data_IF_675719237798
#
_entry.id   IF_675719237798
#
_cell.length_a   1.000
_cell.length_b   1.000
_cell.length_c   1.000
_cell.angle_alpha   90.00
_cell.angle_beta   90.00
_cell.angle_gamma   90.00
#
_symmetry.space_group_name_H-M   'P 1'
#
loop_
_entity.id
_entity.type
_entity.pdbx_description
1 polymer ?
#
# COMPACT_ATOMS: atom_id res chain seq x y z
N UNK A 1 44.49 39.90 -23.48
CA UNK A 1 42.95 39.70 -23.54
C UNK A 1 42.56 38.16 -23.58
N UNK A 2 42.73 37.89 -21.96
CA UNK A 2 42.18 36.50 -22.17
C UNK A 2 40.78 36.08 -22.10
N UNK A 3 40.77 34.81 -23.72
CA UNK A 3 39.40 34.83 -24.06
C UNK A 3 38.93 33.89 -22.79
N UNK A 4 37.16 34.41 -23.32
CA UNK A 4 36.46 33.92 -22.24
C UNK A 4 36.40 32.54 -22.56
N UNK A 5 36.44 30.92 -21.79
CA UNK A 5 36.89 30.31 -21.22
C UNK A 5 35.41 29.75 -21.80
N UNK A 6 35.56 28.85 -23.17
CA UNK A 6 34.49 27.64 -23.81
C UNK A 6 33.70 27.03 -22.97
N UNK A 7 32.31 26.65 -22.79
CA UNK A 7 31.49 25.99 -22.11
C UNK A 7 32.13 24.64 -21.79
N UNK A 8 33.02 23.97 -22.90
CA UNK A 8 33.68 22.73 -22.55
C UNK A 8 34.72 23.47 -21.25
N UNK A 9 35.41 24.09 -21.13
CA UNK A 9 36.86 24.47 -20.81
C UNK A 9 36.07 25.13 -19.01
N UNK A 10 35.03 25.30 -18.80
CA UNK A 10 34.48 26.20 -17.80
C UNK A 10 33.69 24.59 -17.03
N UNK A 11 33.13 23.49 -17.89
CA UNK A 11 33.12 22.32 -17.26
C UNK A 11 33.81 21.86 -16.77
N UNK A 12 35.51 21.36 -17.55
CA UNK A 12 36.10 20.64 -17.43
C UNK A 12 36.67 21.47 -16.26
N UNK A 13 36.89 23.11 -15.65
CA UNK A 13 37.62 23.69 -14.69
C UNK A 13 36.34 22.93 -13.19
N UNK A 14 35.30 23.05 -13.71
CA UNK A 14 34.69 22.83 -12.50
C UNK A 14 34.19 21.48 -12.12
N UNK A 15 34.74 20.46 -12.93
CA UNK A 15 35.31 19.44 -12.43
C UNK A 15 36.44 18.83 -12.21
N UNK A 16 37.34 19.70 -12.52
CA UNK A 16 38.97 19.63 -11.77
C UNK A 16 39.00 19.88 -10.72
N UNK A 17 38.40 21.32 -9.97
CA UNK A 17 37.94 21.88 -9.13
C UNK A 17 37.52 21.14 -7.87
N UNK A 18 36.56 20.17 -7.92
CA UNK A 18 35.85 19.43 -7.74
C UNK A 18 35.79 18.01 -7.61
N UNK A 19 36.99 16.76 -6.74
CA UNK A 19 37.13 15.74 -6.46
C UNK A 19 35.69 15.11 -6.32
N UNK A 20 35.10 15.66 -5.49
CA UNK A 20 33.75 15.06 -4.75
C UNK A 20 32.05 15.15 -5.78
N UNK A 21 32.54 16.28 -6.18
CA UNK A 21 31.37 16.22 -7.73
C UNK A 21 31.85 15.10 -8.73
N UNK A 22 32.91 15.27 -9.05
CA UNK A 22 33.64 14.16 -9.90
C UNK A 22 32.53 12.42 -9.41
N UNK A 23 33.24 12.28 -8.37
CA UNK A 23 33.07 11.10 -7.94
C UNK A 23 31.08 10.96 -8.27
N UNK A 24 30.43 11.72 -7.75
CA UNK A 24 28.87 12.20 -7.14
C UNK A 24 28.73 11.28 -8.72
N UNK A 25 29.27 12.33 -9.74
CA UNK A 25 28.41 12.41 -11.47
C UNK A 25 28.89 10.76 -11.63
N UNK A 26 30.07 10.17 -11.54
CA UNK A 26 30.13 8.82 -12.31
C UNK A 26 29.92 8.05 -11.48
N UNK A 27 29.50 7.82 -10.17
CA UNK A 27 28.89 6.80 -9.41
C UNK A 27 27.59 6.68 -9.86
N UNK A 28 26.57 8.10 -9.87
CA UNK A 28 25.37 8.29 -10.25
C UNK A 28 25.34 7.48 -11.66
N UNK A 29 26.02 7.70 -12.41
CA UNK A 29 26.11 7.33 -13.85
C UNK A 29 26.35 6.25 -14.33
N UNK A 30 27.25 5.20 -13.53
CA UNK A 30 27.72 4.22 -13.50
C UNK A 30 26.36 3.20 -12.61
N UNK A 31 25.51 3.62 -11.71
CA UNK A 31 24.35 3.06 -11.08
C UNK A 31 23.35 3.34 -12.16
N UNK A 32 22.97 4.31 -12.88
CA UNK A 32 21.96 4.25 -13.62
C UNK A 32 22.15 3.28 -14.70
N UNK A 33 23.68 3.74 -15.45
CA UNK A 33 23.69 2.46 -16.46
C UNK A 33 23.67 1.29 -15.71
N UNK A 34 24.01 0.79 -14.93
CA UNK A 34 23.83 -0.43 -14.27
C UNK A 34 22.46 -1.06 -14.53
N UNK A 35 21.65 -0.25 -14.01
CA UNK A 35 20.09 -0.31 -13.58
C UNK A 35 19.13 -0.64 -14.69
N UNK A 36 19.57 0.17 -15.64
CA UNK A 36 19.00 0.49 -17.16
C UNK A 36 19.59 -1.09 -18.03
N UNK A 37 20.53 -1.80 -17.83
CA UNK A 37 21.27 -3.06 -18.33
C UNK A 37 20.47 -3.91 -17.35
N UNK A 38 20.20 -3.93 -16.17
CA UNK A 38 19.25 -4.84 -15.56
C UNK A 38 18.16 -4.35 -15.98
N UNK A 39 17.61 -4.02 -16.10
CA UNK A 39 16.35 -3.42 -16.82
C UNK A 39 15.99 -4.02 -18.27
N UNK A 40 16.33 -3.60 -18.69
CA UNK A 40 16.83 -4.34 -20.74
C UNK A 40 16.73 -5.70 -20.56
N UNK A 41 17.58 -6.32 -19.48
CA UNK A 41 18.13 -8.05 -19.05
C UNK A 41 16.68 -8.53 -18.33
N UNK A 42 16.08 -8.22 -17.37
CA UNK A 42 15.10 -8.90 -16.79
C UNK A 42 13.77 -7.88 -16.13
N UNK A 43 13.30 -6.79 -16.36
CA UNK A 43 12.66 -5.91 -15.63
C UNK A 43 11.60 -5.36 -17.02
N UNK A 44 11.92 -5.35 -18.45
CA UNK A 44 11.37 -5.28 -19.18
C UNK A 44 9.99 -6.32 -19.26
N UNK A 45 8.53 -6.00 -19.36
CA UNK A 45 7.60 -6.44 -19.08
C UNK A 45 7.47 -7.15 -20.73
N UNK A 46 6.94 -8.34 -20.88
CA UNK A 46 6.43 -9.11 -21.89
C UNK A 46 5.51 -8.01 -22.48
N UNK A 47 5.34 -8.20 -24.11
CA UNK A 47 4.03 -7.79 -24.93
C UNK A 47 2.92 -7.71 -24.54
N UNK A 48 2.11 -7.11 -24.03
CA UNK A 48 0.52 -7.40 -24.32
C UNK A 48 0.07 -8.26 -25.58
N UNK A 49 -0.74 -9.19 -25.02
CA UNK A 49 -1.94 -9.66 -25.75
C UNK A 49 -3.07 -9.32 -26.88
N UNK A 50 -3.41 -9.92 -27.18
CA UNK A 50 -5.43 -9.23 -27.46
C UNK A 50 -6.30 -9.36 -26.21
N UNK A 51 -6.35 -8.47 -25.84
CA UNK A 51 -7.30 -8.24 -24.73
C UNK A 51 -8.89 -8.05 -25.32
N UNK A 52 -9.65 -9.11 -25.13
CA UNK A 52 -10.76 -9.58 -25.16
C UNK A 52 -12.03 -9.91 -23.89
N UNK A 53 -13.44 -9.15 -23.60
CA UNK A 53 -13.97 -9.27 -22.51
C UNK A 53 -14.25 -10.66 -22.82
N UNK A 54 -13.65 -11.22 -21.08
CA UNK A 54 -13.84 -12.59 -20.38
C UNK A 54 -14.93 -12.75 -19.74
N UNK A 55 -16.07 -13.49 -19.64
CA UNK A 55 -17.00 -14.01 -18.82
C UNK A 55 -16.33 -14.55 -16.87
N UNK A 56 -15.70 -15.19 -17.04
CA UNK A 56 -15.13 -15.64 -16.34
C UNK A 56 -13.66 -15.23 -15.54
N UNK A 57 -13.27 -15.58 -14.50
CA UNK A 57 -11.95 -15.40 -13.90
C UNK A 57 -10.95 -16.63 -15.19
N UNK A 58 -9.53 -16.51 -15.07
CA UNK A 58 -8.70 -17.85 -15.15
C UNK A 58 -9.11 -19.03 -14.58
N UNK A 59 -9.32 -19.91 -14.91
CA UNK A 59 -9.24 -21.35 -14.20
C UNK A 59 -8.45 -21.79 -13.11
N UNK A 60 -8.97 -21.73 -12.21
CA UNK A 60 -8.34 -22.27 -11.11
C UNK A 60 -7.85 -20.95 -9.70
N UNK A 61 -7.87 -19.94 -10.48
CA UNK A 61 -8.11 -18.42 -9.86
C UNK A 61 -8.77 -18.10 -9.14
N UNK A 62 -8.10 -18.03 -7.71
CA UNK A 62 -9.27 -17.36 -6.60
C UNK A 62 -8.95 -15.83 -6.64
N UNK A 63 -10.18 -14.63 -6.01
CA UNK A 63 -10.01 -13.75 -5.94
C UNK A 63 -8.79 -12.75 -5.47
N UNK A 64 -8.09 -13.58 -4.85
CA UNK A 64 -6.79 -13.28 -4.07
C UNK A 64 -5.83 -13.79 -5.09
N UNK A 65 -5.89 -14.57 -5.50
CA UNK A 65 -4.65 -15.14 -6.79
C UNK A 65 -4.85 -14.12 -7.36
N UNK A 66 -5.97 -13.27 -8.48
CA UNK A 66 -6.22 -12.49 -9.63
C UNK A 66 -5.41 -11.43 -8.53
N UNK A 67 -5.39 -10.92 -7.94
CA UNK A 67 -5.24 -9.46 -7.42
C UNK A 67 -3.83 -9.84 -7.14
N UNK A 68 -3.19 -10.91 -6.62
CA UNK A 68 -1.79 -11.08 -6.16
C UNK A 68 -0.93 -11.24 -7.39
N UNK A 69 -1.16 -12.26 -8.46
CA UNK A 69 -0.61 -11.72 -9.99
C UNK A 69 -1.18 -10.56 -10.53
N UNK A 70 -2.16 -10.11 -10.52
CA UNK A 70 -2.52 -8.52 -11.25
C UNK A 70 -1.23 -7.19 -10.52
N UNK A 71 -1.24 -7.55 -9.17
CA UNK A 71 -0.14 -6.54 -8.47
C UNK A 71 1.13 -6.35 -8.17
N UNK A 72 1.47 -8.19 -8.88
CA UNK A 72 2.97 -8.73 -8.57
C UNK A 72 3.11 -8.42 -6.97
N UNK A 73 2.41 -8.48 -5.80
CA UNK A 73 2.53 -7.99 -4.87
C UNK A 73 1.03 -8.73 -3.75
N UNK A 74 1.67 -8.89 -2.45
CA UNK A 74 0.38 -8.92 -1.92
C UNK A 74 0.09 -7.90 -0.89
N UNK A 75 -0.85 -7.37 -1.04
CA UNK A 75 -1.81 -6.61 -0.12
C UNK A 75 -2.94 -6.78 0.69
N UNK A 76 -3.50 -6.19 1.67
CA UNK A 76 -4.49 -6.43 2.77
C UNK A 76 -5.56 -6.20 1.78
N UNK A 77 -5.99 -6.14 0.62
CA UNK A 77 -7.24 -6.28 -0.43
C UNK A 77 -7.14 -7.76 -1.11
N UNK A 78 -5.95 -8.17 -0.83
CA UNK A 78 -6.07 -9.37 -1.67
C UNK A 78 -6.32 -10.50 -0.51
N UNK A 79 -6.36 -10.30 0.86
CA UNK A 79 -7.00 -10.98 2.01
C UNK A 79 -8.50 -10.19 2.38
N UNK A 80 -8.55 -8.94 1.96
CA UNK A 80 -10.49 -8.95 1.68
C UNK A 80 -11.22 -9.59 0.64
N UNK A 81 -10.52 -9.62 -0.36
CA UNK A 81 -11.37 -10.48 -1.47
C UNK A 81 -11.03 -11.87 -1.17
N UNK A 82 -10.17 -12.75 -0.13
CA UNK A 82 -10.51 -13.94 0.13
C UNK A 82 -11.75 -14.08 1.17
N UNK A 83 -11.61 -12.91 1.87
CA UNK A 83 -12.64 -13.32 3.26
C UNK A 83 -13.87 -13.02 2.51
N UNK A 84 -13.87 -12.20 1.66
CA UNK A 84 -15.31 -11.99 0.86
C UNK A 84 -16.00 -13.48 0.02
N UNK A 85 -14.38 -13.98 -0.25
CA UNK A 85 -14.56 -14.78 -1.09
C UNK A 85 -15.40 -16.41 -0.30
N UNK A 86 -14.69 -16.32 0.94
CA UNK A 86 -15.04 -17.36 1.71
C UNK A 86 -16.61 -17.33 2.37
N UNK A 87 -16.98 -15.78 2.18
CA UNK A 87 -18.17 -15.57 2.81
C UNK A 87 -19.29 -15.75 1.57
N UNK A 88 -19.05 -15.35 0.49
CA UNK A 88 -19.54 -16.01 -0.33
C UNK A 88 -19.85 -17.32 -0.90
N UNK A 89 -19.09 -18.41 -0.41
CA UNK A 89 -18.99 -19.64 -0.78
C UNK A 89 -19.60 -20.15 0.97
N UNK A 90 -20.54 -19.28 1.38
CA UNK A 90 -20.96 -19.98 2.85
C UNK A 90 -20.21 -20.39 4.12
N UNK A 91 -18.84 -20.43 3.98
CA UNK A 91 -18.33 -20.75 5.20
C UNK A 91 -17.88 -19.85 6.35
N UNK A 92 -18.26 -18.32 6.34
CA UNK A 92 -18.22 -17.65 7.20
C UNK A 92 -19.18 -16.42 6.88
N UNK A 93 -19.90 -15.48 7.58
CA UNK A 93 -20.60 -14.32 7.72
C UNK A 93 -19.73 -13.27 8.04
N UNK A 94 -19.95 -11.95 7.78
CA UNK A 94 -18.96 -10.88 8.15
C UNK A 94 -20.71 -9.92 8.50
N UNK A 95 -20.24 -9.53 9.66
CA UNK A 95 -21.12 -8.52 10.56
C UNK A 95 -20.75 -7.14 10.43
N UNK A 96 -20.93 -6.04 9.94
CA UNK A 96 -20.66 -4.65 9.94
C UNK A 96 -21.56 -3.76 11.13
N UNK A 97 -20.78 -3.88 12.47
CA UNK A 97 -21.47 -2.76 12.93
C UNK A 97 -20.49 -1.29 13.62
N UNK A 98 -21.29 -0.16 12.88
CA UNK A 98 -20.24 0.75 12.87
C UNK A 98 -19.29 1.28 12.20
N UNK A 99 -18.76 0.36 11.35
CA UNK A 99 -17.18 0.33 11.13
C UNK A 99 -16.45 -0.72 11.49
N UNK A 100 -17.03 -1.79 12.84
CA UNK A 100 -16.46 -2.70 12.85
C UNK A 100 -17.21 -3.90 12.68
N UNK A 101 -15.97 -4.73 12.12
CA UNK A 101 -16.16 -5.93 11.52
C UNK A 101 -16.08 -7.20 12.35
N UNK A 102 -17.24 -7.74 12.72
CA UNK A 102 -16.91 -9.61 12.89
C UNK A 102 -16.91 -10.29 12.22
N UNK A 103 -16.26 -11.80 12.11
CA UNK A 103 -16.63 -13.21 10.74
C UNK A 103 -16.85 -13.43 12.22
N UNK A 104 -17.79 -14.50 11.76
CA UNK A 104 -18.27 -15.84 12.37
C UNK A 104 -18.34 -16.96 11.57
N UNK A 105 -17.82 -18.32 11.54
CA UNK A 105 -17.90 -19.58 10.78
C UNK A 105 -19.33 -20.41 10.69
N UNK A 106 -20.04 -20.62 9.90
CA UNK A 106 -20.59 -21.49 9.87
C UNK A 106 -20.59 -22.69 9.88
N UNK A 107 -21.58 -23.59 9.70
CA UNK A 107 -21.63 -25.22 10.01
C UNK A 107 -21.16 -26.03 8.22
N UNK A 108 -20.48 -24.91 7.18
CA UNK A 108 -20.23 -25.62 6.01
C UNK A 108 -18.53 -26.13 6.02
N UNK A 109 -18.22 -27.07 5.58
CA UNK A 109 -17.40 -27.91 5.66
C UNK A 109 -16.28 -27.10 5.05
N UNK A 110 -14.60 -27.39 5.15
CA UNK A 110 -14.01 -26.72 4.55
C UNK A 110 -13.52 -27.33 3.00
N UNK A 111 -14.52 -28.03 2.55
CA UNK A 111 -14.47 -29.02 1.31
C UNK A 111 -14.47 -27.57 0.53
N UNK A 112 -15.32 -26.73 0.53
CA UNK A 112 -15.79 -25.21 -0.46
C UNK A 112 -14.55 -25.06 -0.60
N UNK A 113 -13.83 -24.55 0.67
CA UNK A 113 -12.55 -23.10 0.20
C UNK A 113 -11.63 -23.92 -0.62
N UNK A 114 -10.39 -22.93 -1.10
CA UNK A 114 -9.18 -23.24 -1.52
C UNK A 114 -8.11 -23.51 -0.57
N UNK A 115 -7.24 -23.86 -1.38
CA UNK A 115 -5.94 -24.46 -0.20
C UNK A 115 -5.52 -22.89 0.44
N UNK A 116 -5.38 -21.67 0.04
CA UNK A 116 -4.97 -20.34 0.53
C UNK A 116 -6.32 -20.13 1.76
N UNK A 117 -7.69 -20.43 1.69
CA UNK A 117 -8.79 -19.74 2.26
C UNK A 117 -8.55 -20.83 3.47
N UNK A 118 -8.43 -22.18 3.28
CA UNK A 118 -8.34 -23.07 4.26
C UNK A 118 -6.89 -22.77 5.20
N UNK A 119 -5.97 -22.14 5.31
CA UNK A 119 -4.55 -21.50 5.42
C UNK A 119 -5.24 -20.39 6.77
N UNK A 120 -6.39 -19.78 5.66
CA UNK A 120 -6.88 -18.27 6.45
C UNK A 120 -7.70 -19.22 7.88
N UNK A 121 -8.44 -20.26 7.37
CA UNK A 121 -9.56 -20.46 8.45
C UNK A 121 -9.25 -21.09 9.82
N UNK A 122 -7.99 -21.76 9.50
CA UNK A 122 -7.42 -22.44 10.28
C UNK A 122 -6.73 -21.13 11.29
N UNK A 123 -5.97 -20.62 10.88
CA UNK A 123 -5.39 -19.15 11.53
C UNK A 123 -6.51 -18.68 12.30
N UNK A 124 -7.40 -18.01 11.48
CA UNK A 124 -8.15 -16.94 11.84
C UNK A 124 -9.19 -17.94 12.97
N UNK A 125 -9.36 -18.79 13.13
CA UNK A 125 -10.58 -19.09 14.22
C UNK A 125 -10.30 -20.01 14.80
N UNK A 126 -8.85 -20.17 15.18
CA UNK A 126 -7.91 -21.12 16.14
C UNK A 126 -8.64 -20.92 17.81
N UNK A 127 -9.26 -22.00 17.75
CA UNK A 127 -10.16 -22.01 19.44
C UNK A 127 -11.18 -21.19 19.21
N UNK A 128 -11.66 -20.34 18.27
CA UNK A 128 -12.98 -19.81 18.39
C UNK A 128 -13.71 -20.17 17.10
N UNK A 129 -14.77 -19.60 17.07
CA UNK A 129 -15.74 -19.77 15.89
C UNK A 129 -16.19 -18.50 14.98
N UNK A 130 -15.93 -17.46 16.26
CA UNK A 130 -15.48 -15.93 15.84
C UNK A 130 -14.56 -14.87 15.89
N UNK A 131 -14.53 -13.93 15.04
CA UNK A 131 -13.28 -13.14 15.14
C UNK A 131 -14.27 -11.32 15.30
N UNK A 132 -13.50 -10.72 15.88
CA UNK A 132 -13.53 -9.19 15.59
C UNK A 132 -12.05 -8.73 15.48
N UNK A 133 -12.37 -7.93 13.84
CA UNK A 133 -11.27 -7.93 13.54
C UNK A 133 -11.08 -5.57 13.84
N UNK A 134 -10.35 -6.13 15.12
CA UNK A 134 -9.78 -5.41 16.03
C UNK A 134 -8.18 -5.48 16.25
N UNK A 135 -7.44 -4.46 16.95
CA UNK A 135 -6.01 -4.39 17.09
C UNK A 135 -5.88 -5.58 18.52
N UNK A 136 -6.84 -6.07 19.35
CA UNK A 136 -6.15 -7.07 20.28
C UNK A 136 -6.64 -8.47 19.46
N UNK A 137 -6.80 -8.67 17.90
CA UNK A 137 -6.71 -9.88 17.95
C UNK A 137 -6.06 -9.53 16.46
N UNK A 138 -4.56 -8.50 16.46
CA UNK A 138 -3.90 -8.35 15.81
C UNK A 138 -3.33 -9.73 15.50
N UNK A 139 -2.58 -10.31 16.58
CA UNK A 139 -2.20 -11.67 16.30
C UNK A 139 -2.20 -12.87 15.58
N UNK A 140 -3.58 -13.07 15.52
CA UNK A 140 -4.28 -14.12 14.92
C UNK A 140 -4.73 -13.79 13.09
N UNK A 141 -4.95 -12.21 13.14
CA UNK A 141 -5.01 -11.52 11.81
C UNK A 141 -4.30 -11.74 11.05
N UNK A 142 -2.48 -11.16 11.92
CA UNK A 142 -1.58 -11.07 11.17
C UNK A 142 -0.96 -12.51 10.77
N UNK A 143 -1.05 -13.31 11.52
CA UNK A 143 -0.83 -14.84 11.19
C UNK A 143 -1.40 -15.16 10.29
N UNK A 144 -2.58 -14.94 9.57
CA UNK A 144 -3.50 -15.51 8.44
C UNK A 144 -3.43 -14.89 7.61
N UNK A 145 -3.44 -13.67 7.36
CA UNK A 145 -2.59 -12.70 6.34
C UNK A 145 -1.21 -13.43 6.08
N UNK A 146 -0.33 -13.61 7.09
CA UNK A 146 1.33 -13.93 6.61
C UNK A 146 0.85 -15.59 6.23
N UNK A 147 -0.04 -16.14 6.20
CA UNK A 147 -0.33 -17.67 5.63
C UNK A 147 -1.01 -17.47 4.33
N UNK A 148 -1.98 -16.59 4.20
CA UNK A 148 -2.18 -16.57 2.67
C UNK A 148 -1.24 -15.99 1.77
N UNK A 149 -0.47 -14.64 2.15
CA UNK A 149 0.61 -14.48 1.51
C UNK A 149 1.55 -15.34 1.49
N UNK A 150 2.05 -16.33 2.44
CA UNK A 150 2.98 -17.07 1.46
C UNK A 150 2.79 -18.49 0.92
N UNK A 151 1.21 -18.48 0.88
CA UNK A 151 0.53 -19.88 0.14
C UNK A 151 0.38 -18.94 -1.36
N UNK A 152 -0.15 -17.68 -1.68
CA UNK A 152 0.06 -17.55 -3.16
C UNK A 152 1.53 -17.29 -3.18
N UNK A 153 2.49 -17.02 -2.76
CA UNK A 153 3.99 -16.30 -3.46
C UNK A 153 4.44 -18.26 -3.47
N UNK A 154 4.46 -19.29 -3.06
CA UNK A 154 4.73 -20.49 -3.05
C UNK A 154 3.65 -21.17 -4.73
N UNK A 155 2.97 -20.64 -4.81
CA UNK A 155 1.78 -21.05 -6.08
C UNK A 155 1.82 -20.21 -7.51
N UNK A 156 1.77 -18.81 -6.96
CA UNK A 156 2.12 -17.99 -8.03
C UNK A 156 3.13 -17.40 -8.77
N UNK A 157 4.26 -17.21 -7.60
CA UNK A 157 5.05 -15.74 -7.49
C UNK A 157 6.10 -16.52 -9.01
N UNK A 158 6.93 -18.03 -8.53
CA UNK A 158 7.86 -18.34 -9.65
C UNK A 158 6.90 -18.99 -11.04
N UNK A 159 6.06 -18.86 -11.31
CA UNK A 159 5.42 -19.18 -12.57
C UNK A 159 4.42 -17.70 -13.38
N UNK A 160 4.73 -16.94 -12.56
CA UNK A 160 3.73 -15.41 -13.11
C UNK A 160 4.32 -14.63 -12.91
N UNK A 161 5.41 -14.34 -12.04
CA UNK A 161 6.17 -12.85 -12.13
C UNK A 161 7.26 -13.20 -11.34
N UNK A 162 8.66 -12.62 -11.71
CA UNK A 162 9.90 -12.61 -11.46
C UNK A 162 10.13 -11.59 -10.68
N UNK A 163 10.55 -11.35 -9.17
CA UNK A 163 10.71 -9.77 -8.30
C UNK A 163 12.14 -9.53 -8.46
N UNK A 164 13.46 -10.34 -9.88
CA UNK A 164 14.85 -10.11 -9.75
C UNK A 164 15.46 -10.01 -8.71
N UNK A 165 14.92 -9.45 -7.15
CA UNK A 165 15.60 -8.91 -6.15
C UNK A 165 16.87 -9.33 -6.52
N UNK A 166 17.64 -10.36 -6.85
CA UNK A 166 19.06 -10.23 -6.89
C UNK A 166 20.01 -8.93 -7.39
N UNK A 167 18.88 -8.48 -8.24
CA UNK A 167 19.86 -7.29 -9.17
C UNK A 167 19.70 -5.86 -8.41
N UNK A 168 19.23 -5.78 -7.14
CA UNK A 168 19.28 -4.57 -6.54
C UNK A 168 20.51 -4.51 -5.96
N UNK A 169 21.11 -6.01 -5.89
CA UNK A 169 22.23 -6.01 -4.73
C UNK A 169 23.38 -5.19 -5.39
N UNK A 170 23.94 -5.24 -6.75
CA UNK A 170 25.04 -4.77 -7.15
C UNK A 170 24.96 -3.43 -7.40
N UNK A 171 23.26 -3.13 -7.46
CA UNK A 171 22.97 -1.34 -7.50
C UNK A 171 22.79 -0.91 -6.26
N UNK A 172 22.67 -1.44 -5.02
CA UNK A 172 23.04 -1.21 -3.48
C UNK A 172 24.80 -0.66 -3.33
N UNK A 173 25.16 -1.81 -3.95
CA UNK A 173 26.95 -1.96 -3.73
C UNK A 173 27.30 -0.59 -4.37
N UNK A 174 27.10 -0.28 -5.58
CA UNK A 174 27.48 0.61 -6.35
C UNK A 174 26.97 1.84 -5.56
N UNK A 175 25.86 2.25 -5.41
CA UNK A 175 25.17 3.20 -4.23
C UNK A 175 26.36 3.52 -3.13
N UNK A 176 26.56 2.50 -2.43
CA UNK A 176 27.14 2.85 -1.46
C UNK A 176 28.89 3.20 -1.76
N UNK A 177 29.40 2.38 -2.68
CA UNK A 177 31.01 2.79 -3.31
C UNK A 177 30.45 4.73 -3.70
N UNK A 178 29.69 4.90 -4.28
CA UNK A 178 29.06 6.24 -4.44
C UNK A 178 29.73 7.18 -3.73
N UNK A 179 28.37 6.81 -2.41
CA UNK A 179 28.57 7.61 -1.14
C UNK A 179 30.04 7.62 -0.44
N UNK A 180 31.11 6.64 -0.56
CA UNK A 180 31.92 6.34 0.34
C UNK A 180 33.32 7.34 -0.54
N UNK A 181 33.55 7.02 -2.04
CA UNK A 181 33.59 7.98 -2.90
C UNK A 181 33.91 9.58 -2.61
N UNK A 182 32.49 9.90 -2.65
CA UNK A 182 32.06 10.95 -2.55
C UNK A 182 32.47 11.93 -0.99
N UNK A 183 32.54 10.75 -0.05
CA UNK A 183 32.86 10.91 1.26
C UNK A 183 34.15 11.61 1.27
N UNK A 184 35.29 10.53 0.64
CA UNK A 184 36.95 10.64 0.88
C UNK A 184 37.05 11.54 0.52
N UNK A 185 37.42 12.93 -0.29
CA UNK A 185 37.49 14.10 -0.68
C UNK A 185 36.85 15.33 0.59
N UNK A 186 36.47 15.27 1.35
CA UNK A 186 35.44 15.54 2.29
C UNK A 186 36.80 16.52 3.66
N UNK A 187 36.91 16.97 4.11
CA UNK A 187 37.86 17.35 5.67
C UNK A 187 37.02 17.19 6.75
N UNK A 188 36.02 16.90 6.77
CA UNK A 188 35.12 16.33 8.15
C UNK A 188 34.45 15.83 7.63
N UNK A 189 35.10 14.42 7.84
CA UNK A 189 34.59 12.82 6.87
C UNK A 189 33.62 12.34 8.32
N UNK A 190 34.08 12.85 9.62
CA UNK A 190 32.95 11.76 10.81
C UNK A 190 31.72 12.93 10.91
N UNK A 191 31.80 14.16 10.58
CA UNK A 191 30.44 14.81 10.10
C UNK A 191 29.82 14.65 9.08
N UNK A 192 30.46 14.71 8.08
CA UNK A 192 29.35 13.83 7.00
C UNK A 192 28.87 12.46 7.36
N UNK A 193 29.68 11.64 8.19
CA UNK A 193 29.29 10.20 7.97
C UNK A 193 27.81 10.29 8.98
N UNK A 194 28.33 11.13 9.93
CA UNK A 194 27.34 11.31 11.38
C UNK A 194 25.63 11.55 10.55
N UNK A 195 25.83 12.75 9.73
CA UNK A 195 24.83 13.29 9.09
C UNK A 195 24.19 12.72 8.09
N UNK A 196 24.62 11.44 7.68
CA UNK A 196 24.20 10.67 6.55
C UNK A 196 23.33 9.66 7.24
N UNK A 197 23.56 9.11 8.30
CA UNK A 197 23.20 7.98 9.24
C UNK A 197 21.91 8.77 9.68
N UNK A 198 21.95 9.97 10.51
CA UNK A 198 21.17 10.96 10.77
C UNK A 198 20.22 11.18 9.97
N UNK A 199 20.55 12.01 8.58
CA UNK A 199 19.44 11.94 7.54
C UNK A 199 18.20 10.36 7.31
N UNK A 200 19.39 8.98 6.99
CA UNK A 200 18.50 7.90 6.80
C UNK A 200 17.52 7.14 7.61
N UNK A 201 18.03 7.85 9.38
CA UNK A 201 16.69 7.29 10.32
C UNK A 201 15.63 8.31 9.86
N UNK A 202 16.13 10.02 10.11
CA UNK A 202 15.17 11.18 10.03
C UNK A 202 14.31 11.22 8.70
N UNK A 203 14.40 10.95 7.88
CA UNK A 203 13.50 10.89 5.99
C UNK A 203 12.59 9.66 6.57
N UNK A 204 13.05 8.49 7.57
CA UNK A 204 12.16 7.51 7.77
C UNK A 204 11.31 7.94 8.35
N UNK A 205 11.64 8.58 9.69
CA UNK A 205 10.77 8.82 10.58
C UNK A 205 9.80 10.16 10.14
N UNK A 206 9.81 11.30 9.00
CA UNK A 206 9.65 11.77 8.44
C UNK A 206 8.23 11.01 7.09
N UNK A 207 8.78 10.25 6.54
CA UNK A 207 8.05 9.63 5.71
C UNK A 207 6.75 8.69 6.88
N UNK A 208 6.81 7.89 7.83
CA UNK A 208 6.20 7.55 8.11
C UNK A 208 5.30 8.94 8.70
N UNK A 209 5.84 9.90 9.15
CA UNK A 209 4.57 10.72 9.59
C UNK A 209 3.76 11.72 8.30
N UNK A 210 4.46 11.43 7.12
CA UNK A 210 3.58 12.06 6.16
C UNK A 210 2.69 11.06 5.65
N UNK A 211 3.17 9.76 6.14
CA UNK A 211 2.26 8.42 5.63
C UNK A 211 0.86 8.88 6.37
N UNK A 212 1.51 8.59 7.40
CA UNK A 212 0.42 9.03 9.03
C UNK A 212 -0.36 10.19 8.63
N UNK A 213 0.10 11.51 8.44
CA UNK A 213 -0.70 12.49 7.74
C UNK A 213 -2.23 12.10 6.45
N UNK A 214 -1.38 11.65 5.34
CA UNK A 214 -2.20 11.09 4.46
C UNK A 214 -3.35 10.44 4.58
N UNK A 215 -3.11 9.26 5.55
CA UNK A 215 -4.07 8.62 6.06
C UNK A 215 -4.77 8.92 6.83
N UNK A 216 -4.76 9.98 7.98
CA UNK A 216 -5.84 10.67 8.90
C UNK A 216 -7.15 11.59 8.03
N UNK A 217 -5.99 12.06 7.00
CA UNK A 217 -6.49 12.87 5.83
C UNK A 217 -7.48 12.26 4.88
N UNK A 218 -7.37 10.77 4.70
CA UNK A 218 -8.05 9.98 3.53
C UNK A 218 -9.37 9.54 4.56
N UNK A 219 -9.37 8.97 6.04
CA UNK A 219 -10.56 8.85 6.85
C UNK A 219 -11.01 9.69 7.26
N UNK A 220 -10.32 11.19 6.83
CA UNK A 220 -11.51 12.71 7.07
C UNK A 220 -12.48 12.68 6.64
N UNK A 221 -11.86 12.62 5.28
CA UNK A 221 -12.19 13.11 3.52
C UNK A 221 -13.75 11.80 3.67
N UNK A 222 -13.65 10.69 4.13
CA UNK A 222 -14.13 9.53 4.04
C UNK A 222 -15.50 9.83 4.87
N UNK A 223 -15.36 10.51 5.91
CA UNK A 223 -16.64 10.80 6.51
C UNK A 223 -17.29 11.96 7.09
N UNK A 224 -18.89 11.87 6.12
CA UNK A 224 -19.70 13.12 6.92
C UNK A 224 -20.39 12.82 7.87
N UNK A 225 -20.91 14.24 8.49
CA UNK A 225 -21.56 15.00 9.60
C UNK A 225 -20.36 15.18 10.57
N UNK A 226 -20.77 15.11 11.95
CA UNK A 226 -20.25 15.72 12.98
C UNK A 226 -19.10 14.77 13.50
N UNK A 227 -18.92 13.81 13.32
CA UNK A 227 -17.73 13.21 13.57
C UNK A 227 -17.23 13.33 12.32
N UNK A 228 -16.87 14.09 11.21
CA UNK A 228 -15.85 14.45 10.23
C UNK A 228 -15.45 15.63 10.85
N UNK A 229 -16.31 16.19 11.78
CA UNK A 229 -15.48 17.70 12.21
C UNK A 229 -13.66 17.49 12.96
N UNK A 230 -14.31 16.39 13.89
CA UNK A 230 -13.38 15.72 14.81
C UNK A 230 -11.96 14.97 14.02
N UNK A 231 -12.92 14.25 13.21
CA UNK A 231 -11.55 13.69 12.44
C UNK A 231 -10.29 14.58 11.49
N UNK A 232 -11.65 15.67 10.88
CA UNK A 232 -10.62 16.63 10.26
C UNK A 232 -9.67 17.44 10.91
N UNK A 233 -9.69 17.93 12.41
CA UNK A 233 -9.09 18.37 13.24
C UNK A 233 -8.02 17.55 13.72
N UNK A 234 -7.95 16.33 13.90
CA UNK A 234 -6.84 14.99 14.10
C UNK A 234 -6.45 15.19 13.29
N UNK A 235 -6.58 15.29 12.11
CA UNK A 235 -5.56 15.21 10.82
C UNK A 235 -5.22 16.92 10.48
N UNK A 236 -5.78 17.57 10.54
CA UNK A 236 -5.07 19.23 11.28
C UNK A 236 -3.75 18.63 12.11
N UNK A 237 -4.23 18.30 13.16
CA UNK A 237 -2.97 17.94 13.91
C UNK A 237 -1.52 17.26 13.89
N UNK A 238 -2.16 16.15 13.35
CA UNK A 238 -1.09 15.50 12.98
C UNK A 238 -0.17 16.19 11.97
N UNK A 239 -0.62 16.86 10.54
CA UNK A 239 -0.16 17.82 9.60
C UNK A 239 0.63 18.47 10.42
N UNK A 240 0.32 19.76 11.40
CA UNK A 240 0.76 20.74 12.18
C UNK A 240 1.98 19.95 12.77
N UNK A 241 1.85 18.72 13.39
CA UNK A 241 2.96 18.51 14.25
C UNK A 241 4.43 17.86 13.10
N UNK A 242 3.49 17.00 12.02
CA UNK A 242 4.74 16.88 11.12
C UNK A 242 5.50 17.93 10.30
N UNK A 243 5.07 18.88 10.52
CA UNK A 243 5.89 20.18 9.48
C UNK A 243 7.29 20.59 10.13
N UNK A 244 7.63 20.72 11.70
CA UNK A 244 8.73 21.04 12.42
C UNK A 244 9.89 19.62 12.06
N UNK A 245 9.02 18.56 11.90
CA UNK A 245 9.89 16.94 11.53
C UNK A 245 10.69 17.44 9.92
N UNK A 246 9.36 17.89 8.68
CA UNK A 246 10.10 18.10 7.61
C UNK A 246 10.93 19.51 7.23
N UNK A 247 10.56 20.39 8.48
CA UNK A 247 11.41 21.46 8.56
C UNK A 247 13.08 21.11 9.18
N UNK A 248 12.95 20.47 9.99
CA UNK A 248 14.29 19.36 10.51
C UNK A 248 15.19 18.87 9.50
N UNK A 249 14.40 18.09 8.54
CA UNK A 249 14.95 17.24 7.39
C UNK A 249 15.79 18.23 6.42
N UNK A 250 14.94 19.19 6.15
CA UNK A 250 15.26 20.60 5.19
C UNK A 250 16.62 20.95 5.80
N UNK A 251 16.46 21.13 7.25
CA UNK A 251 18.06 21.85 7.97
C UNK A 251 18.94 20.54 7.63
N UNK A 252 18.49 19.74 8.15
CA UNK A 252 19.88 18.47 8.01
C UNK A 252 20.60 18.41 6.72
N UNK A 253 19.30 18.64 5.06
CA UNK A 253 20.35 18.50 3.99
C UNK A 253 20.97 20.12 4.14
N UNK A 254 20.38 21.13 4.34
CA UNK A 254 21.20 22.42 4.33
C UNK A 254 22.33 22.33 4.66
N UNK A 255 22.48 21.59 6.12
CA UNK A 255 24.04 21.69 6.98
C UNK A 255 24.79 20.02 6.58
N UNK A 256 24.36 18.89 5.93
CA UNK A 256 25.10 18.33 5.32
C UNK A 256 25.71 18.96 4.00
N UNK A 257 24.97 20.28 2.96
CA UNK A 257 25.01 20.75 2.30
C UNK A 257 26.58 21.48 2.38
N UNK A 258 26.98 22.03 3.73
CA UNK A 258 27.58 23.52 4.03
C UNK A 258 28.82 22.48 4.50
N UNK A 259 28.86 21.23 4.93
CA UNK A 259 29.89 20.09 5.17
C UNK A 259 30.69 19.47 4.22
N UNK A 260 29.63 19.23 2.57
CA UNK A 260 30.14 18.32 1.36
C UNK A 260 30.07 19.57 0.35
N UNK A 261 29.02 19.51 -0.57
CA UNK A 261 28.51 20.79 -1.03
C UNK A 261 26.94 20.64 -1.54
N UNK A 262 26.56 21.55 -2.82
CA UNK A 262 25.13 21.43 -3.17
C UNK A 262 24.67 19.81 -3.63
N UNK A 263 26.11 19.78 -4.76
CA UNK A 263 26.29 18.71 -6.02
C UNK A 263 25.90 17.46 -4.74
N UNK A 264 26.65 17.64 -3.30
CA UNK A 264 26.22 15.97 -3.09
C UNK A 264 25.14 16.05 -2.44
N UNK A 265 24.34 16.94 -1.57
CA UNK A 265 22.91 16.25 -1.77
C UNK A 265 22.49 16.24 -2.58
N UNK A 266 22.10 16.57 -4.40
CA UNK A 266 21.76 16.47 -5.13
C UNK A 266 21.73 14.92 -5.42
N UNK A 267 22.87 14.60 -5.67
CA UNK A 267 23.60 12.82 -6.05
C UNK A 267 22.91 12.34 -4.81
N UNK A 268 23.08 12.06 -3.82
CA UNK A 268 22.41 11.43 -2.59
C UNK A 268 20.69 11.17 -2.71
N UNK A 269 19.96 12.19 -3.21
CA UNK A 269 18.44 12.65 -3.66
C UNK A 269 18.36 11.21 -4.69
N UNK A 270 19.54 11.82 -6.05
CA UNK A 270 19.56 10.82 -7.18
C UNK A 270 19.71 9.52 -6.67
N UNK A 271 20.57 9.32 -6.11
CA UNK A 271 20.60 7.72 -6.15
C UNK A 271 19.91 7.16 -5.04
N UNK A 272 18.94 7.88 -4.24
CA UNK A 272 17.43 7.12 -3.39
C UNK A 272 16.64 6.79 -4.31
N UNK A 273 16.49 7.86 -5.24
CA UNK A 273 15.67 8.06 -6.17
C UNK A 273 15.53 6.57 -7.68
N UNK A 274 16.80 6.66 -8.37
CA UNK A 274 17.07 5.96 -8.71
C UNK A 274 16.81 4.04 -8.30
N UNK A 275 17.14 4.24 -6.38
CA UNK A 275 17.16 2.75 -6.35
C UNK A 275 15.46 2.36 -6.12
N UNK A 276 14.60 3.56 -5.41
CA UNK A 276 13.29 3.93 -5.54
C UNK A 276 12.75 2.91 -6.87
N UNK A 277 13.03 3.68 -7.77
CA UNK A 277 12.49 3.34 -9.34
C UNK A 277 12.45 2.80 -9.74
N UNK A 278 14.07 1.80 -9.51
CA UNK A 278 14.15 0.75 -9.96
C UNK A 278 14.10 -0.81 -9.35
N UNK A 279 13.65 -0.55 -7.98
CA UNK A 279 13.07 -1.56 -6.62
C UNK A 279 11.56 -1.70 -7.78
N UNK A 280 11.05 -1.09 -8.30
CA UNK A 280 9.45 -0.83 -9.04
C UNK A 280 9.73 -1.73 -10.16
N UNK A 281 10.65 -1.16 -11.17
CA UNK A 281 10.64 -1.42 -12.53
C UNK A 281 11.33 -2.89 -12.79
N UNK A 282 12.55 -3.19 -11.80
CA UNK A 282 12.97 -4.49 -12.28
C UNK A 282 11.91 -5.90 -11.92
N UNK A 283 10.62 -6.02 -11.33
CA UNK A 283 9.48 -7.03 -11.12
C UNK A 283 9.38 -6.82 -12.50
N UNK A 284 8.98 -8.16 -12.60
CA UNK A 284 8.55 -8.87 -14.58
C UNK A 284 7.32 -9.83 -14.76
N UNK A 285 6.23 -9.74 -14.84
CA UNK A 285 5.91 -10.96 -15.34
C UNK A 285 6.54 -11.91 -16.42
N UNK A 286 6.22 -13.26 -16.04
CA UNK A 286 6.74 -14.05 -16.86
C UNK A 286 5.64 -14.32 -18.00
N UNK A 287 6.14 -14.94 -19.56
CA UNK A 287 5.17 -15.39 -20.53
C UNK A 287 3.93 -15.75 -20.23
N UNK A 288 4.16 -16.48 -19.49
CA UNK A 288 3.04 -17.40 -18.52
C UNK A 288 1.83 -16.63 -18.33
N UNK A 289 2.57 -15.60 -16.84
CA UNK A 289 1.95 -14.80 -16.39
C UNK A 289 1.32 -13.55 -16.85
N UNK A 290 2.01 -12.89 -17.85
CA UNK A 290 1.55 -12.02 -18.89
C UNK A 290 0.15 -12.80 -19.32
N UNK A 291 0.12 -13.89 -20.29
CA UNK A 291 -1.32 -14.58 -21.00
C UNK A 291 -2.08 -14.19 -19.63
N UNK A 292 -1.98 -14.90 -18.33
CA UNK A 292 -2.87 -14.68 -17.01
C UNK A 292 -3.75 -13.48 -17.34
N UNK A 293 -2.63 -12.62 -17.07
CA UNK A 293 -2.88 -11.02 -16.53
C UNK A 293 -3.83 -10.46 -18.16
N UNK A 294 -3.44 -10.95 -19.38
CA UNK A 294 -4.18 -10.62 -20.23
C UNK A 294 -5.71 -11.25 -20.06
N UNK A 295 -5.88 -12.68 -19.77
CA UNK A 295 -7.08 -13.06 -19.23
C UNK A 295 -7.97 -11.93 -17.83
N UNK A 296 -7.23 -11.96 -16.80
CA UNK A 296 -7.50 -11.12 -16.12
C UNK A 296 -8.11 -10.03 -16.16
N UNK A 297 -7.44 -9.13 -16.88
CA UNK A 297 -7.49 -7.83 -17.77
C UNK A 297 -8.90 -8.07 -18.75
N UNK A 298 -8.95 -8.99 -19.46
CA UNK A 298 -9.83 -9.37 -19.95
C UNK A 298 -11.30 -9.44 -18.93
N UNK A 299 -11.19 -10.48 -18.19
CA UNK A 299 -12.35 -10.21 -16.89
C UNK A 299 -12.68 -9.16 -16.54
N UNK A 300 -11.47 -8.34 -16.35
CA UNK A 300 -12.26 -6.97 -15.96
C UNK A 300 -12.67 -6.02 -16.62
N UNK A 301 -12.91 -5.88 -18.27
CA UNK A 301 -13.42 -5.42 -18.77
C UNK A 301 -14.96 -5.92 -18.64
N UNK A 302 -14.78 -7.30 -18.40
CA UNK A 302 -16.55 -7.68 -18.20
C UNK A 302 -17.30 -7.11 -17.14
N UNK A 303 -16.14 -7.27 -16.29
CA UNK A 303 -16.54 -6.37 -14.59
C UNK A 303 -17.24 -5.02 -15.23
N UNK A 304 -16.01 -4.27 -15.69
CA UNK A 304 -16.65 -2.59 -15.60
C UNK A 304 -17.03 -2.32 -16.38
N UNK A 305 -17.29 -2.96 -17.43
CA UNK A 305 -18.38 -2.43 -18.37
C UNK A 305 -19.77 -2.42 -18.53
N UNK A 306 -20.77 -1.67 -18.17
CA UNK A 306 -22.00 -1.28 -18.16
C UNK A 306 -22.42 -1.77 -19.71
N UNK A 307 -23.20 -2.78 -19.67
CA UNK A 307 -23.67 -2.72 -21.24
C UNK A 307 -24.43 -1.69 -21.59
N UNK A 308 -24.44 -0.80 -20.88
CA UNK A 308 -24.87 1.01 -21.70
C UNK A 308 -24.06 1.13 -23.07
N UNK A 309 -23.06 0.53 -23.18
CA UNK A 309 -22.61 0.76 -24.70
C UNK A 309 -21.97 -0.99 -25.30
N UNK A 310 -23.12 -1.39 -25.70
CA UNK A 310 -23.58 -1.85 -27.35
C UNK A 310 -22.23 -2.63 -27.39
N UNK A 311 -20.98 -3.31 -26.75
CA UNK A 311 -19.95 -4.17 -27.14
C UNK A 311 -21.01 -5.52 -27.24
N UNK A 312 -20.75 -6.16 -28.31
CA UNK A 312 -21.98 -7.25 -28.88
C UNK A 312 -21.49 -8.16 -28.31
N UNK A 313 -21.44 -8.44 -26.94
CA UNK A 313 -21.20 -9.66 -26.24
C UNK A 313 -22.66 -10.52 -26.50
N UNK A 314 -22.13 -11.61 -27.60
CA UNK A 314 -22.51 -12.66 -27.85
C UNK A 314 -23.46 -13.64 -26.22
N UNK A 315 -24.17 -13.73 -25.75
CA UNK A 315 -24.96 -14.08 -24.80
C UNK A 315 -24.69 -13.68 -23.60
N UNK A 316 -24.34 -12.48 -23.15
CA UNK A 316 -23.89 -12.37 -21.61
C UNK A 316 -24.51 -13.19 -20.70
N UNK A 317 -24.05 -14.04 -19.63
CA UNK A 317 -25.09 -14.31 -18.53
C UNK A 317 -26.20 -13.85 -17.66
N UNK A 318 -27.29 -14.35 -17.38
CA UNK A 318 -28.47 -13.81 -17.13
C UNK A 318 -28.00 -12.84 -15.75
N UNK A 319 -28.01 -11.61 -15.66
CA UNK A 319 -27.98 -10.95 -14.14
C UNK A 319 -29.08 -11.32 -13.53
N UNK A 320 -28.57 -11.89 -12.14
CA UNK A 320 -29.12 -13.02 -10.98
C UNK A 320 -27.89 -12.30 -10.27
N UNK A 321 -29.41 -12.94 -8.60
CA UNK A 321 -28.11 -12.44 -7.46
C UNK A 321 -26.99 -12.94 -7.50
N UNK A 322 -26.90 -14.37 -7.21
CA UNK A 322 -26.41 -15.18 -7.44
C UNK A 322 -25.00 -15.33 -8.40
N UNK A 323 -25.09 -14.44 -9.44
CA UNK A 323 -23.99 -14.09 -10.07
C UNK A 323 -23.28 -12.77 -9.71
N UNK A 324 -23.97 -11.85 -8.89
CA UNK A 324 -24.09 -10.56 -8.55
C UNK A 324 -22.58 -11.49 -7.00
N UNK A 325 -23.12 -12.07 -6.34
CA UNK A 325 -22.29 -12.77 -5.01
C UNK A 325 -21.07 -13.46 -5.77
N UNK A 326 -21.23 -14.12 -6.61
CA UNK A 326 -20.25 -15.27 -6.93
C UNK A 326 -19.10 -14.16 -7.50
N UNK A 327 -19.04 -13.07 -8.18
CA UNK A 327 -17.97 -12.10 -8.69
C UNK A 327 -17.71 -11.23 -8.53
N UNK A 328 -18.37 -11.02 -7.08
CA UNK A 328 -18.25 -9.41 -6.24
C UNK A 328 -17.09 -9.75 -5.49
N UNK A 329 -16.35 -10.80 -5.08
CA UNK A 329 -15.04 -10.95 -4.51
C UNK A 329 -13.95 -10.59 -5.79
N UNK A 330 -14.20 -10.62 -6.83
CA UNK A 330 -13.25 -10.70 -8.37
C UNK A 330 -13.19 -9.19 -8.54
N UNK A 331 -14.34 -8.81 -8.17
CA UNK A 331 -14.46 -7.08 -8.85
C UNK A 331 -13.70 -6.13 -7.71
N UNK A 332 -14.12 -6.84 -6.26
CA UNK A 332 -13.07 -6.62 -5.15
C UNK A 332 -11.58 -6.08 -5.34
N UNK A 333 -11.02 -7.72 -5.85
CA UNK A 333 -9.90 -8.21 -6.01
C UNK A 333 -8.81 -6.80 -7.26
N UNK A 334 -10.01 -6.41 -8.41
CA UNK A 334 -9.68 -5.81 -9.68
C UNK A 334 -10.18 -4.29 -9.24
N UNK A 335 -10.41 -4.34 -7.89
CA UNK A 335 -11.10 -2.58 -7.80
C UNK A 335 -11.75 -2.11 -8.75
N UNK A 336 -12.99 -2.83 -9.14
CA UNK A 336 -13.86 -2.40 -10.03
C UNK A 336 -15.30 -2.70 -9.43
N UNK A 337 -15.78 -3.30 -8.10
CA UNK A 337 -16.39 -3.51 -7.21
C UNK A 337 -17.66 -2.21 -7.44
N UNK A 338 -17.26 -0.94 -7.32
CA UNK A 338 -18.33 0.23 -7.78
C UNK A 338 -18.88 0.11 -9.19
N UNK A 339 -18.55 -0.37 -9.84
CA UNK A 339 -18.91 -0.70 -11.52
C UNK A 339 -19.42 -1.62 -11.33
N UNK A 340 -19.17 -2.74 -10.57
CA UNK A 340 -20.27 -4.18 -10.49
C UNK A 340 -21.32 -3.84 -10.05
N UNK A 341 -20.92 -3.17 -8.65
CA UNK A 341 -22.56 -3.29 -7.77
C UNK A 341 -24.00 -2.17 -8.66
N UNK A 342 -22.99 -1.21 -9.80
CA UNK A 342 -24.02 -0.51 -10.18
C UNK A 342 -24.63 -0.86 -11.82
N UNK A 343 -23.97 -2.02 -12.32
CA UNK A 343 -24.53 -2.78 -12.81
C UNK A 343 -25.66 -3.95 -12.72
N UNK A 344 -25.63 -4.45 -11.44
CA UNK A 344 -26.59 -5.06 -10.49
C UNK A 344 -28.03 -4.08 -9.50
N UNK A 345 -27.29 -2.91 -9.43
CA UNK A 345 -28.52 -2.13 -8.41
C UNK A 345 -29.60 -2.49 -9.04
N UNK A 346 -30.17 -1.86 -10.16
CA UNK A 346 -31.88 -2.13 -10.56
C UNK A 346 -32.22 -3.80 -10.20
N UNK A 347 -31.94 -4.46 -10.37
CA UNK A 347 -32.05 -6.24 -10.13
C UNK A 347 -31.82 -6.76 -8.90
N UNK A 348 -30.99 -6.33 -8.16
CA UNK A 348 -31.07 -6.54 -6.78
C UNK A 348 -31.93 -5.58 -6.34
N UNK A 349 -32.38 -4.22 -6.56
CA UNK A 349 -33.54 -3.32 -5.98
C UNK A 349 -35.06 -4.50 -6.62
N UNK A 350 -35.00 -4.96 -7.14
CA UNK A 350 -36.22 -5.37 -7.72
C UNK A 350 -36.59 -7.02 -6.97
N UNK A 351 -35.32 -7.85 -6.91
CA UNK A 351 -34.87 -8.83 -5.78
C UNK A 351 -35.56 -8.60 -4.54
N UNK A 352 -34.94 -7.18 -3.94
CA UNK A 352 -35.31 -7.07 -2.58
C UNK A 352 -36.45 -7.23 -2.39
N UNK A 353 -37.40 -6.15 -3.09
CA UNK A 353 -38.93 -5.91 -3.32
C UNK A 353 -39.81 -6.95 -3.68
N UNK A 354 -39.40 -8.16 -4.22
CA UNK A 354 -40.04 -9.21 -4.81
C UNK A 354 -40.04 -10.19 -4.27
N UNK A 355 -38.93 -10.54 -3.70
CA UNK A 355 -38.58 -11.50 -2.33
C UNK A 355 -37.77 -11.32 -1.35
N UNK A 356 -37.77 -10.19 -0.55
CA UNK A 356 -36.77 -9.96 0.29
C UNK A 356 -35.02 -10.17 0.39
N UNK A 357 -34.88 -10.25 -0.69
CA UNK A 357 -33.37 -10.22 -0.90
C UNK A 357 -32.18 -9.54 -0.35
N UNK A 358 -31.76 -10.31 0.84
CA UNK A 358 -30.53 -9.34 1.03
C UNK A 358 -29.44 -10.59 1.36
N UNK A 359 -27.76 -10.16 0.95
CA UNK A 359 -26.99 -11.22 1.38
C UNK A 359 -26.41 -12.05 2.46
N UNK A 360 -27.03 -13.23 2.24
CA UNK A 360 -26.93 -14.17 3.56
C UNK A 360 -25.57 -14.09 4.19
N UNK A 361 -24.67 -13.65 3.48
CA UNK A 361 -22.96 -13.80 4.09
C UNK A 361 -22.59 -12.66 4.33
N UNK A 362 -23.85 -11.80 4.70
CA UNK A 362 -23.31 -9.85 5.41
C UNK A 362 -24.29 -9.60 5.83
N UNK A 363 -24.29 -9.60 6.98
CA UNK A 363 -25.46 -8.10 7.72
C UNK A 363 -24.74 -6.87 7.70
N UNK A 364 -25.38 -5.68 7.50
CA UNK A 364 -24.79 -4.37 7.62
C UNK A 364 -25.58 -3.21 7.57
N UNK A 365 -25.44 -2.29 8.34
CA UNK A 365 -26.70 -1.08 7.96
C UNK A 365 -26.03 -0.42 6.69
N UNK A 366 -24.69 -0.22 5.97
CA UNK A 366 -25.04 -0.29 4.59
C UNK A 366 -25.88 -0.87 3.60
N UNK A 367 -25.94 -2.40 3.92
CA UNK A 367 -26.59 -2.44 2.72
C UNK A 367 -27.81 -2.16 2.81
N UNK A 368 -28.55 -2.05 4.25
CA UNK A 368 -29.97 -1.78 4.49
C UNK A 368 -30.49 -0.51 4.39
N UNK A 369 -29.30 0.80 4.01
CA UNK A 369 -29.46 2.04 3.23
C UNK A 369 -29.68 2.48 2.31
N UNK A 370 -28.37 1.51 1.70
CA UNK A 370 -27.67 2.01 0.38
C UNK A 370 -27.79 0.97 -0.48
N UNK A 371 -27.80 -0.31 -0.63
CA UNK A 371 -28.06 -1.90 -0.99
C UNK A 371 -26.84 -2.02 -2.14
N UNK A 372 -26.78 -2.41 -3.07
CA UNK A 372 -25.50 -2.98 -3.50
C UNK A 372 -24.73 -1.44 -3.31
N UNK A 373 -24.66 -0.54 -3.74
CA UNK A 373 -23.88 0.45 -3.98
C UNK A 373 -22.85 1.23 -2.49
N UNK A 374 -23.75 0.61 -1.40
CA UNK A 374 -23.36 0.86 -0.57
C UNK A 374 -22.40 -0.25 0.38
N UNK A 375 -22.72 -1.69 -0.36
CA UNK A 375 -21.93 -2.69 0.35
C UNK A 375 -20.82 -2.93 -0.38
N UNK A 376 -20.38 -2.24 -1.85
CA UNK A 376 -19.50 -2.11 -2.44
C UNK A 376 -18.51 -1.12 -1.90
N UNK A 377 -18.73 0.08 -1.69
CA UNK A 377 -18.17 1.02 -0.70
C UNK A 377 -17.75 0.77 0.50
N UNK A 378 -18.65 -0.39 1.40
CA UNK A 378 -18.19 -0.64 3.31
C UNK A 378 -16.90 -1.92 2.28
N UNK A 379 -17.07 -3.28 1.71
CA UNK A 379 -16.14 -4.06 1.46
C UNK A 379 -14.84 -3.64 0.77
N UNK A 380 -15.34 -2.60 -0.32
CA UNK A 380 -14.02 -1.91 -0.96
C UNK A 380 -12.79 -1.86 -0.57
N UNK A 381 -13.09 0.32 0.37
CA UNK A 381 -11.97 0.80 1.02
C UNK A 381 -12.05 0.48 2.41
N UNK A 382 -13.27 0.49 3.46
CA UNK A 382 -13.48 0.14 4.79
C UNK A 382 -12.93 -1.22 5.16
N UNK A 383 -13.69 -2.08 4.72
CA UNK A 383 -13.03 -3.68 4.92
C UNK A 383 -11.37 -3.49 4.99
N UNK A 384 -10.59 -3.54 3.79
CA UNK A 384 -9.66 -3.48 3.23
C UNK A 384 -8.58 -2.55 4.91
N UNK A 385 -9.27 -1.33 5.06
CA UNK A 385 -8.38 -0.36 5.93
C UNK A 385 -8.68 -1.13 7.51
N UNK A 386 -9.50 -1.44 7.29
CA UNK A 386 -9.71 -2.41 9.09
C UNK A 386 -8.73 -3.47 9.10
N UNK A 387 -8.72 -4.06 7.62
CA UNK A 387 -7.81 -5.14 7.86
C UNK A 387 -6.76 -4.67 8.00
N UNK A 388 -6.35 -3.68 7.65
CA UNK A 388 -4.64 -2.85 8.00
C UNK A 388 -4.55 -3.00 8.72
N UNK A 389 -5.49 -2.18 9.75
CA UNK A 389 -5.68 -1.66 11.02
C UNK A 389 -5.16 -2.63 12.34
N UNK A 390 -5.86 -3.17 11.94
CA UNK A 390 -6.29 -4.25 12.87
C UNK A 390 -5.38 -5.63 12.82
N UNK A 391 -4.54 -5.61 11.96
CA UNK A 391 -3.21 -6.51 11.65
C UNK A 391 -2.12 -5.71 12.58
N UNK A 392 -1.51 -4.87 12.86
CA UNK A 392 -0.65 -3.98 13.54
C UNK A 392 -1.42 -4.05 14.83
N UNK A 393 0.54 -4.06 15.62
CA UNK A 393 0.58 -3.95 17.34
C UNK A 393 -0.23 -2.69 17.46
N UNK A 394 -1.16 -2.98 18.40
CA UNK A 394 -1.36 -1.40 19.12
C UNK A 394 -0.05 -0.52 19.77
N UNK A 395 0.01 0.38 19.00
CA UNK A 395 1.02 1.47 19.28
C UNK A 395 1.35 1.53 20.76
N UNK A 396 2.35 1.38 21.58
CA UNK A 396 2.89 1.86 22.61
C UNK A 396 2.85 3.09 22.58
N UNK A 397 1.68 4.08 23.05
CA UNK A 397 1.99 5.36 23.82
C UNK A 397 2.79 5.70 24.70
N UNK A 398 3.93 5.95 23.96
CA UNK A 398 4.92 6.40 24.88
C UNK A 398 4.34 8.38 24.95
N UNK A 399 3.48 8.07 26.29
CA UNK A 399 3.17 9.20 26.43
C UNK A 399 4.21 10.14 27.60
N UNK A 400 4.97 10.69 27.22
CA UNK A 400 6.15 11.35 28.10
C UNK A 400 5.24 12.30 28.51
N UNK A 401 4.78 11.59 30.07
CA UNK A 401 3.98 12.28 31.41
C UNK A 401 5.54 12.89 31.96
N UNK A 402 6.20 14.45 31.35
CA UNK A 402 6.83 15.01 32.18
C UNK A 402 5.70 16.04 32.66
N UNK A 403 6.09 15.28 34.19
CA UNK A 403 5.90 16.16 35.55
C UNK A 403 6.47 17.34 35.22
N UNK A 404 5.81 18.55 35.98
CA UNK A 404 6.27 19.67 36.45
C UNK A 404 5.87 20.11 37.76
N UNK A 405 6.46 19.45 38.79
CA UNK A 405 6.29 20.06 39.75
C UNK A 405 7.67 20.69 40.32
N UNK A 406 6.91 22.26 40.28
CA UNK A 406 7.30 23.68 40.30
C UNK A 406 7.23 23.97 41.94
N UNK A 407 8.34 23.42 42.88
CA UNK A 407 8.42 23.85 43.92
C UNK A 407 9.52 24.94 43.87
N UNK A 408 9.05 25.90 44.92
CA UNK A 408 9.51 27.35 44.21
C UNK A 408 9.20 28.06 45.90
N UNK A 409 9.83 28.16 46.44
CA UNK A 409 9.03 28.82 47.82
C UNK A 409 9.55 30.21 47.49
N UNK A 410 8.91 31.22 49.00
CA UNK A 410 9.46 32.70 49.03
C UNK A 410 8.37 33.42 49.12
N UNK A 411 8.49 33.72 50.93
CA UNK A 411 8.63 35.06 51.64
C UNK A 411 7.58 35.59 51.78
N UNK A 412 6.83 35.88 53.12
CA UNK A 412 6.37 37.07 54.10
C UNK A 412 5.51 37.88 53.87
N UNK A 413 5.32 38.07 55.49
CA UNK A 413 4.57 39.44 55.50
C UNK A 413 2.69 38.86 55.60
N UNK A 414 1.92 38.91 56.99
CA UNK A 414 1.92 39.98 57.84
C UNK A 414 0.46 40.39 58.34
N UNK A 415 0.53 40.44 59.75
CA UNK A 415 -0.45 40.99 60.12
C UNK A 415 -1.73 41.20 59.68
N UNK A 416 -2.87 41.15 60.94
CA UNK A 416 -4.31 42.09 61.02
C UNK A 416 -5.32 41.05 61.96
N UNK A 417 -5.14 40.86 63.59
CA UNK A 417 -6.47 40.81 63.67
C UNK A 417 -7.07 42.23 64.16
N UNK A 418 -8.05 41.76 64.04
CA UNK A 418 -9.35 42.86 64.48
C UNK A 418 -10.39 41.52 64.25
#
# INVERSE_FOLDING_TARGET
YIPEPTLSERAGYVLSDNPGSKAALIGVTALLLYFLIAWFKVGRDPATGTIIPLFGPPKGFTPAAVRFVTRMDFDHKAFAAAIVNMAVKGYLIIDEDAGDYTLSKTDAGESVLSAGEKRISKKLFMGSNSITLDKGNHGKIKKAITALKNSLKLEFEKNHFQRNSKWLVPGAVISLLTLVAMMSTIGEIMGAVFMLIWLSIWTGACFALVVAAIKAWQGALSSGGSTGIFKKSGALGITLFALPFLGAECFGMWVFSTMTSPFAVMALVVVIFINFIFYHLIKAPTLYGRKMMDQIEGFKLYLSVAEKEGLNMRNPPEKTPELFEKFLPFALALDVENAWSEQFAAVLAQAQTEHGYSPVWYSGRQWHNHGASGLASSLGSAFSSTISSSSSPPGSSSGSSGGGSSGGGGGGGGGGGW
#
